data_IF_238676080681
#
_entry.id   IF_238676080681
#
_cell.length_a   1.000
_cell.length_b   1.000
_cell.length_c   1.000
_cell.angle_alpha   90.00
_cell.angle_beta   90.00
_cell.angle_gamma   90.00
#
_symmetry.space_group_name_H-M   'P 1'
#
loop_
_entity.id
_entity.type
_entity.pdbx_description
1 polymer ?
#
# COMPACT_ATOMS: atom_id res chain seq x y z
N UNK A 1 16.33 -7.68 22.65
CA UNK A 1 16.44 -7.77 20.93
C UNK A 1 15.75 -6.33 20.87
N UNK A 2 16.28 -4.94 21.34
CA UNK A 2 15.37 -3.99 21.04
C UNK A 2 16.33 -2.91 20.47
N UNK A 3 17.72 -3.54 20.52
CA UNK A 3 18.87 -2.46 20.10
C UNK A 3 19.14 -2.32 18.60
N UNK A 4 18.49 -3.43 17.76
CA UNK A 4 18.91 -3.48 16.25
C UNK A 4 17.80 -2.50 15.92
N UNK A 5 16.01 -2.25 16.27
CA UNK A 5 15.73 -1.29 15.98
C UNK A 5 16.21 0.20 15.73
N UNK A 6 16.97 0.48 16.75
CA UNK A 6 16.96 1.90 17.17
C UNK A 6 18.81 1.95 15.92
N UNK A 7 19.42 1.08 15.67
CA UNK A 7 20.44 1.31 15.25
C UNK A 7 19.79 1.34 13.38
N UNK A 8 19.03 0.61 13.34
CA UNK A 8 18.44 0.74 11.67
C UNK A 8 17.41 2.43 11.63
N UNK A 9 16.98 2.59 12.65
CA UNK A 9 16.74 4.02 12.42
C UNK A 9 17.46 5.25 12.65
N UNK A 10 18.59 4.75 13.64
CA UNK A 10 20.05 5.80 13.20
C UNK A 10 20.45 5.70 11.85
N UNK A 11 20.69 4.70 11.33
CA UNK A 11 21.04 4.49 9.67
C UNK A 11 20.27 5.24 9.09
N UNK A 12 18.79 5.20 8.69
CA UNK A 12 17.80 5.52 7.75
C UNK A 12 17.96 7.26 8.21
N UNK A 13 18.16 7.42 9.36
CA UNK A 13 18.48 8.81 9.51
C UNK A 13 19.88 9.12 8.97
N UNK A 14 20.83 8.90 9.22
CA UNK A 14 21.83 8.95 8.35
C UNK A 14 22.33 9.27 6.58
N UNK A 15 21.60 8.53 6.35
CA UNK A 15 21.05 8.19 4.97
C UNK A 15 20.11 9.67 4.44
N UNK A 16 19.19 9.83 5.54
CA UNK A 16 18.61 11.07 5.24
C UNK A 16 19.28 11.91 4.52
N UNK A 17 20.40 12.53 5.75
CA UNK A 17 21.15 13.73 6.01
C UNK A 17 22.11 13.44 4.94
N UNK A 18 23.04 12.39 4.31
CA UNK A 18 23.53 12.10 3.22
C UNK A 18 22.43 12.93 1.92
N UNK A 19 21.56 12.43 1.82
CA UNK A 19 20.07 13.24 0.84
C UNK A 19 20.12 14.31 0.85
N UNK A 20 20.80 15.24 1.93
CA UNK A 20 20.74 16.74 2.03
C UNK A 20 22.37 17.11 1.36
N UNK A 21 23.21 16.48 0.92
CA UNK A 21 24.42 16.68 0.39
C UNK A 21 24.30 16.23 -1.07
N UNK A 22 23.31 14.95 -1.70
CA UNK A 22 23.26 14.58 -2.81
C UNK A 22 22.02 15.41 -3.34
N UNK A 23 22.79 16.60 -4.66
CA UNK A 23 22.15 17.39 -4.99
C UNK A 23 20.42 17.10 -5.65
N UNK A 24 19.83 18.15 -6.42
CA UNK A 24 18.75 18.48 -6.99
C UNK A 24 18.38 16.95 -7.85
N UNK A 25 16.60 16.44 -7.33
CA UNK A 25 16.82 15.07 -7.90
C UNK A 25 16.61 15.14 -9.12
N UNK A 26 17.12 14.07 -9.74
CA UNK A 26 17.08 14.05 -11.13
C UNK A 26 16.56 12.59 -11.95
N UNK A 27 16.52 11.84 -12.75
CA UNK A 27 16.81 10.61 -13.87
C UNK A 27 15.00 10.25 -13.29
N UNK A 28 15.19 9.11 -14.19
CA UNK A 28 13.99 8.05 -14.21
C UNK A 28 13.87 7.15 -12.69
N UNK A 29 12.26 7.69 -12.25
CA UNK A 29 12.35 6.40 -11.03
C UNK A 29 10.83 5.47 -11.28
N UNK A 30 11.17 4.40 -11.89
CA UNK A 30 10.06 3.28 -12.05
C UNK A 30 9.28 2.86 -10.55
N UNK A 31 8.27 3.25 -10.29
CA UNK A 31 7.61 3.24 -9.26
C UNK A 31 6.71 2.16 -9.57
N UNK A 32 6.17 1.30 -8.67
CA UNK A 32 4.90 0.34 -8.93
C UNK A 32 3.98 0.28 -7.69
N UNK A 33 2.45 0.17 -7.93
CA UNK A 33 1.83 0.57 -6.86
C UNK A 33 0.23 -0.07 -7.17
N UNK A 34 -0.26 -0.32 -5.67
CA UNK A 34 -2.11 -0.82 -6.53
C UNK A 34 -2.76 -0.06 -6.93
N UNK A 35 -3.44 -0.55 -7.49
CA UNK A 35 -4.63 0.12 -8.63
C UNK A 35 -5.73 1.41 -8.30
N UNK A 36 -6.00 0.70 -6.78
CA UNK A 36 -7.05 1.87 -6.10
C UNK A 36 -6.31 2.46 -5.67
N UNK A 37 -5.11 2.39 -4.78
CA UNK A 37 -3.57 3.69 -4.59
C UNK A 37 -3.44 4.20 -5.21
N UNK A 38 -2.51 4.31 -6.19
CA UNK A 38 -2.23 4.87 -7.16
C UNK A 38 -3.20 5.66 -8.17
N UNK A 39 -4.18 5.61 -8.24
CA UNK A 39 -5.23 6.72 -8.67
C UNK A 39 -6.01 7.06 -7.64
N UNK A 40 -6.17 6.87 -6.00
CA UNK A 40 -6.75 7.72 -4.85
C UNK A 40 -5.59 8.55 -4.41
N UNK A 41 -4.54 8.31 -4.60
CA UNK A 41 -3.92 8.60 -3.69
C UNK A 41 -2.40 9.14 -4.29
N UNK A 42 -1.65 8.74 -4.87
CA UNK A 42 -0.64 8.87 -6.09
C UNK A 42 -0.93 9.59 -7.19
N UNK A 43 -1.42 9.50 -7.82
CA UNK A 43 -1.66 10.47 -9.29
C UNK A 43 -1.97 11.94 -8.99
N UNK A 44 -3.22 12.27 -8.27
CA UNK A 44 -3.41 13.43 -7.72
C UNK A 44 -2.39 14.49 -7.15
N UNK A 45 -1.16 13.38 -6.45
CA UNK A 45 -0.23 13.97 -5.96
C UNK A 45 1.02 14.42 -7.09
N UNK A 46 0.79 13.36 -8.16
CA UNK A 46 2.41 13.28 -8.89
C UNK A 46 2.85 15.08 -9.54
N UNK A 47 1.65 15.87 -10.14
CA UNK A 47 1.82 17.09 -10.53
C UNK A 47 2.41 17.75 -9.91
N UNK A 48 2.33 18.13 -8.49
CA UNK A 48 2.80 19.19 -7.77
C UNK A 48 4.32 18.79 -7.45
N UNK A 49 4.13 17.45 -7.35
CA UNK A 49 5.74 16.62 -7.02
C UNK A 49 6.88 16.95 -7.82
N UNK A 50 5.92 16.74 -9.65
CA UNK A 50 6.81 16.81 -10.92
C UNK A 50 7.08 18.24 -11.06
N UNK A 51 6.43 19.35 -10.39
CA UNK A 51 6.17 20.42 -10.80
C UNK A 51 7.66 21.11 -10.08
N UNK A 52 7.77 20.67 -8.62
CA UNK A 52 8.89 20.85 -7.44
C UNK A 52 9.97 20.28 -7.78
N UNK A 53 9.92 19.02 -9.36
CA UNK A 53 11.51 18.01 -9.37
C UNK A 53 10.82 18.31 -10.55
N UNK A 54 11.29 19.06 -11.49
CA UNK A 54 11.14 19.09 -13.00
C UNK A 54 12.22 18.23 -13.81
N UNK A 55 13.33 17.95 -13.11
CA UNK A 55 14.40 16.90 -13.73
C UNK A 55 14.20 15.56 -13.47
N UNK A 56 13.14 15.19 -12.02
CA UNK A 56 12.10 13.94 -11.90
C UNK A 56 11.65 13.31 -13.26
N UNK A 57 11.85 12.43 -13.88
CA UNK A 57 10.59 11.20 -14.87
C UNK A 57 10.08 10.40 -13.43
N UNK A 58 8.74 10.44 -13.60
CA UNK A 58 8.10 9.15 -13.15
C UNK A 58 7.86 8.30 -13.99
N UNK A 59 7.80 6.80 -13.80
CA UNK A 59 7.73 6.06 -14.39
C UNK A 59 6.09 4.73 -13.83
N UNK A 60 5.36 5.15 -13.69
CA UNK A 60 4.59 4.26 -13.35
C UNK A 60 3.24 2.66 -13.54
N UNK A 61 4.02 2.48 -12.69
CA UNK A 61 3.29 0.55 -13.29
C UNK A 61 2.07 -0.06 -12.28
N UNK A 62 0.60 0.14 -12.50
CA UNK A 62 -0.34 -0.19 -11.53
C UNK A 62 -0.15 -1.38 -11.64
N UNK A 63 -0.34 -2.34 -10.49
CA UNK A 63 -0.53 -3.40 -10.34
C UNK A 63 -1.21 -3.76 -9.10
N UNK A 64 -2.14 -4.68 -9.02
CA UNK A 64 -2.35 -5.69 -7.64
C UNK A 64 -1.46 -6.83 -7.40
N UNK A 65 -0.76 -7.57 -8.29
CA UNK A 65 0.46 -8.18 -8.47
C UNK A 65 1.54 -8.26 -7.34
N UNK A 66 2.12 -8.76 -6.96
CA UNK A 66 3.00 -9.05 -6.28
C UNK A 66 4.51 -8.97 -7.09
N UNK A 67 5.12 -7.90 -7.47
CA UNK A 67 5.72 -8.08 -8.68
C UNK A 67 7.33 -8.10 -7.61
N UNK A 68 8.46 -8.85 -8.15
CA UNK A 68 9.91 -8.66 -7.53
C UNK A 68 10.44 -7.24 -7.92
N UNK A 69 10.73 -6.47 -7.08
CA UNK A 69 11.35 -5.11 -7.28
C UNK A 69 12.56 -5.14 -8.46
N UNK A 70 13.61 -6.27 -7.78
CA UNK A 70 15.01 -6.91 -8.44
C UNK A 70 14.81 -7.52 -9.52
N UNK A 71 13.48 -8.31 -10.35
CA UNK A 71 13.35 -9.02 -11.04
C UNK A 71 13.27 -8.16 -12.49
N UNK A 72 11.92 -7.00 -11.89
CA UNK A 72 11.84 -6.11 -13.24
C UNK A 72 12.06 -4.86 -12.94
N UNK A 73 13.24 -4.59 -12.66
CA UNK A 73 13.59 -3.13 -12.17
C UNK A 73 13.09 -2.24 -12.04
N UNK A 74 12.16 -2.06 -10.76
CA UNK A 74 11.26 -1.10 -10.10
C UNK A 74 12.46 -0.66 -9.18
N UNK A 75 12.07 0.69 -8.83
CA UNK A 75 13.59 1.32 -7.67
C UNK A 75 12.47 1.10 -6.27
N UNK A 76 11.06 1.36 -6.57
CA UNK A 76 10.22 1.32 -5.20
C UNK A 76 8.78 0.73 -5.61
N UNK A 77 8.59 -0.12 -4.87
CA UNK A 77 7.26 -0.88 -4.63
C UNK A 77 6.11 -0.07 -3.35
N UNK A 78 5.00 0.03 -3.62
CA UNK A 78 4.04 0.81 -3.00
C UNK A 78 3.30 -0.26 -2.27
N UNK A 79 2.88 -1.13 -1.69
CA UNK A 79 2.01 -2.28 -1.56
C UNK A 79 1.69 -2.28 -0.07
N UNK A 80 0.67 -2.89 -0.05
CA UNK A 80 -0.28 -3.78 0.89
C UNK A 80 0.06 -4.67 1.43
N UNK A 81 0.75 -5.07 2.81
CA UNK A 81 1.38 -6.41 3.57
C UNK A 81 0.53 -6.16 4.67
N UNK A 82 0.63 -7.52 5.13
CA UNK A 82 0.38 -7.69 6.55
C UNK A 82 1.89 -7.61 7.57
N UNK A 83 2.94 -7.93 6.88
CA UNK A 83 4.50 -8.27 7.59
C UNK A 83 5.20 -7.57 6.34
N UNK A 84 6.34 -6.61 6.54
CA UNK A 84 7.61 -6.48 6.23
C UNK A 84 8.30 -7.62 5.56
N UNK A 85 8.53 -7.47 4.40
CA UNK A 85 8.98 -8.33 3.59
C UNK A 85 11.06 -7.88 3.84
N UNK A 86 11.40 -9.71 4.64
CA UNK A 86 12.79 -9.74 4.73
C UNK A 86 13.87 -9.23 3.90
N UNK A 87 13.73 -9.37 2.46
CA UNK A 87 14.04 -9.10 1.60
C UNK A 87 14.81 -7.87 0.99
N UNK A 88 13.51 -7.08 1.62
CA UNK A 88 13.48 -5.18 1.19
C UNK A 88 13.56 -4.54 2.52
N UNK A 89 14.27 -3.29 2.29
CA UNK A 89 14.18 -2.43 3.42
C UNK A 89 12.62 -1.92 3.47
N UNK A 90 11.58 -1.93 3.68
CA UNK A 90 10.70 -1.50 4.16
C UNK A 90 9.91 -0.76 5.22
N UNK A 91 9.34 0.35 4.24
CA UNK A 91 8.59 1.54 4.96
C UNK A 91 7.33 1.88 5.39
N UNK A 92 6.91 1.16 6.81
CA UNK A 92 5.37 1.58 7.07
C UNK A 92 4.90 3.11 6.42
N UNK A 93 4.21 3.26 5.50
CA UNK A 93 3.33 4.72 5.41
C UNK A 93 2.51 4.86 5.76
N UNK A 94 1.15 3.80 6.14
CA UNK A 94 0.10 4.30 7.01
C UNK A 94 -0.55 2.56 7.32
N UNK A 95 -1.34 2.55 8.46
CA UNK A 95 -2.65 0.98 8.27
C UNK A 95 -3.38 1.75 7.37
N UNK A 96 -4.36 0.26 6.84
CA UNK A 96 -5.53 0.23 6.20
C UNK A 96 -6.05 -1.00 6.74
N UNK A 97 -7.42 -0.91 6.48
CA UNK A 97 -8.33 -1.50 7.22
C UNK A 97 -9.79 -1.54 6.21
N UNK A 98 -10.22 -3.04 5.97
CA UNK A 98 -11.47 -3.06 5.27
C UNK A 98 -12.52 -2.82 6.37
N UNK A 99 -13.66 -1.96 5.45
CA UNK A 99 -14.60 -2.10 5.85
C UNK A 99 -16.17 -2.24 5.39
N UNK A 100 -17.00 -3.07 5.73
CA UNK A 100 -18.61 -2.91 5.34
C UNK A 100 -19.45 -2.22 5.08
N UNK A 101 -19.82 -2.22 3.61
CA UNK A 101 -20.74 -1.19 3.09
C UNK A 101 -21.76 -0.88 2.50
N UNK A 102 -23.15 -0.91 2.71
CA UNK A 102 -24.17 -1.01 1.96
C UNK A 102 -24.97 0.17 1.55
N UNK A 103 -25.36 0.29 0.54
CA UNK A 103 -26.28 1.48 -0.12
C UNK A 103 -27.41 1.55 0.90
N UNK A 104 -27.52 2.65 0.80
CA UNK A 104 -29.04 3.26 1.62
C UNK A 104 -30.55 2.11 1.30
N UNK A 105 -30.29 2.39 -0.06
CA UNK A 105 -31.20 1.97 -1.20
C UNK A 105 -31.54 0.15 -0.69
N UNK A 106 -30.17 -0.41 -0.68
CA UNK A 106 -30.10 -1.87 -0.17
C UNK A 106 -30.82 -2.35 1.13
N UNK A 107 -29.87 -1.29 2.00
CA UNK A 107 -30.27 -1.35 3.56
C UNK A 107 -31.55 -1.28 3.81
N UNK A 108 -32.60 -0.49 2.91
CA UNK A 108 -33.95 0.24 2.74
C UNK A 108 -34.88 -1.33 2.72
N UNK A 109 -34.31 -2.29 1.89
CA UNK A 109 -35.56 -2.94 1.10
C UNK A 109 -34.83 -3.95 2.09
N UNK A 110 -33.48 -4.82 2.53
CA UNK A 110 -33.06 -6.14 3.16
C UNK A 110 -32.66 -6.05 5.09
N UNK A 111 -33.35 -4.69 5.48
CA UNK A 111 -33.14 -4.33 6.58
C UNK A 111 -31.41 -3.93 7.07
N UNK A 112 -31.15 -3.51 7.64
CA UNK A 112 -29.67 -3.30 8.60
C UNK A 112 -29.25 -4.39 9.20
N UNK A 113 -27.88 -5.40 9.07
CA UNK A 113 -27.47 -6.39 9.45
C UNK A 113 -27.04 -5.76 10.72
N UNK A 114 -27.80 -6.84 11.93
CA UNK A 114 -27.34 -6.82 13.24
C UNK A 114 -25.88 -7.36 13.85
N UNK A 115 -25.99 -8.47 13.01
CA UNK A 115 -24.84 -9.00 12.86
C UNK A 115 -24.16 -9.58 11.95
N UNK A 116 -22.71 -10.25 12.18
CA UNK A 116 -21.88 -10.58 10.99
C UNK A 116 -22.54 -11.94 10.41
N UNK A 117 -23.34 -12.84 11.46
CA UNK A 117 -24.15 -14.12 10.94
C UNK A 117 -24.69 -13.73 9.54
N UNK A 118 -26.02 -12.77 9.72
CA UNK A 118 -26.61 -12.12 9.22
C UNK A 118 -26.16 -12.23 7.24
N UNK A 119 -24.61 -11.72 7.52
CA UNK A 119 -24.61 -11.54 5.87
C UNK A 119 -24.33 -12.76 5.21
N UNK A 120 -23.72 -13.89 5.64
CA UNK A 120 -24.03 -14.83 4.99
C UNK A 120 -25.69 -14.97 3.56
N UNK A 121 -26.51 -14.76 4.68
CA UNK A 121 -28.16 -14.40 3.67
C UNK A 121 -28.43 -13.35 2.86
N UNK A 122 -27.33 -12.80 3.13
CA UNK A 122 -27.69 -11.10 2.12
C UNK A 122 -26.59 -11.48 0.93
N UNK A 123 -26.89 -10.51 -0.11
CA UNK A 123 -26.69 -10.44 -1.43
C UNK A 123 -25.26 -9.13 -1.33
N UNK A 124 -24.34 -9.91 -0.97
CA UNK A 124 -22.57 -9.24 -0.77
C UNK A 124 -22.14 -9.32 -2.19
N UNK A 125 -21.24 -8.34 -2.48
CA UNK A 125 -20.13 -8.24 -3.54
C UNK A 125 -18.74 -8.22 -2.50
N UNK A 126 -18.02 -9.23 -2.75
CA UNK A 126 -16.60 -9.24 -2.04
C UNK A 126 -15.85 -9.50 -3.51
N UNK A 127 -15.06 -8.19 -3.06
CA UNK A 127 -13.72 -7.85 -3.70
C UNK A 127 -12.88 -9.37 -3.09
N UNK A 128 -12.37 -9.70 -4.20
CA UNK A 128 -10.96 -11.01 -3.31
C UNK A 128 -10.05 -10.50 -4.16
N UNK A 129 -8.91 -9.64 -3.55
CA UNK A 129 -7.10 -9.27 -4.23
C UNK A 129 -6.96 -10.57 -3.74
N UNK A 130 -6.57 -11.10 -4.96
CA UNK A 130 -5.58 -12.74 -4.62
C UNK A 130 -4.20 -12.39 -4.68
N UNK A 131 -3.66 -12.07 -3.46
CA UNK A 131 -2.47 -11.74 -3.00
C UNK A 131 -1.56 -13.33 -3.13
N UNK A 132 -0.65 -13.52 -4.21
CA UNK A 132 0.39 -14.63 -4.01
C UNK A 132 0.18 -15.66 -2.83
N UNK A 133 -0.04 -16.79 -2.57
CA UNK A 133 -0.47 -18.17 -1.92
C UNK A 133 -0.09 -17.69 -0.29
N UNK A 134 -0.99 -16.70 0.30
CA UNK A 134 -1.46 -17.50 1.56
C UNK A 134 -3.04 -17.32 2.29
N UNK A 135 -3.75 -18.64 2.54
CA UNK A 135 -4.73 -18.30 2.51
C UNK A 135 -5.10 -18.05 3.92
N UNK A 136 -6.29 -17.05 3.38
CA UNK A 136 -6.20 -15.95 5.06
C UNK A 136 -8.51 -16.03 4.69
N UNK A 137 -8.71 -17.34 6.21
CA UNK A 137 -9.74 -17.17 6.95
C UNK A 137 -10.74 -15.97 6.47
N UNK A 138 -11.62 -15.80 6.36
CA UNK A 138 -12.60 -14.24 6.51
C UNK A 138 -12.79 -14.56 7.93
N UNK A 139 -12.16 -13.87 9.11
CA UNK A 139 -12.85 -13.62 10.21
C UNK A 139 -13.35 -12.11 10.28
N UNK A 140 -14.95 -12.42 10.57
CA UNK A 140 -15.12 -10.86 11.29
C UNK A 140 -14.87 -9.76 11.58
N UNK A 141 -14.03 -10.00 12.25
CA UNK A 141 -12.61 -8.42 12.58
C UNK A 141 -12.23 -7.93 11.53
N UNK A 142 -12.02 -7.16 10.74
CA UNK A 142 -11.75 -6.51 9.54
C UNK A 142 -10.10 -6.84 10.05
N UNK A 143 -9.15 -7.16 9.24
CA UNK A 143 -7.60 -7.45 9.43
C UNK A 143 -6.88 -6.25 9.00
N UNK A 144 -6.24 -5.92 9.92
CA UNK A 144 -5.37 -4.59 9.67
C UNK A 144 -4.64 -4.87 8.39
N UNK A 145 -3.99 -4.30 8.09
CA UNK A 145 -3.10 -4.30 6.90
C UNK A 145 -2.25 -3.01 6.95
N UNK A 146 -1.15 -3.39 6.68
CA UNK A 146 0.02 -1.61 6.17
C UNK A 146 0.36 -1.57 4.82
N UNK A 147 0.04 -0.40 4.25
CA UNK A 147 1.21 0.19 3.28
C UNK A 147 2.38 0.46 3.66
N UNK A 148 3.13 -0.35 2.78
CA UNK A 148 4.58 -0.44 2.89
C UNK A 148 5.16 0.08 1.60
N UNK A 149 5.98 1.15 1.73
CA UNK A 149 7.09 1.22 0.55
C UNK A 149 8.30 0.29 0.85
N UNK A 150 8.80 -0.47 -0.18
CA UNK A 150 9.81 -1.00 -0.64
C UNK A 150 10.77 -1.11 -1.63
#
# INVERSE_FOLDING_TARGET
MDSTRSQYAQIASSFAMVRELSGVPRGLVRVTAPVAFARQQLVPKLPDFLAANPEVRVQLEVSDRVASLSAEGFDLAIRHSFEAPETHVAWKLCSTYSVVVASRAYLRKRGTPKSPEILHAMTVCSIRVQQGSQRGHLSAKGRERDLILA
#
